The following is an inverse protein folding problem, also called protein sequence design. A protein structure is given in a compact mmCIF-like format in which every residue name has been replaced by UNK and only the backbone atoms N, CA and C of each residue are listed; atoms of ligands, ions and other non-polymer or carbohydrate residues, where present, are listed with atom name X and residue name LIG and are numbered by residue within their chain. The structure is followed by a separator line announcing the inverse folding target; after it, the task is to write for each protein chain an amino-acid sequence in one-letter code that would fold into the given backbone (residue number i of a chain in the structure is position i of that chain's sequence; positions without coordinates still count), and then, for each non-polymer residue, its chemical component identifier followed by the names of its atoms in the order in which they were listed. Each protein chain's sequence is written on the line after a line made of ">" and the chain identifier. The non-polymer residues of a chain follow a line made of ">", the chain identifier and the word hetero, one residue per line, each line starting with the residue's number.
data_IF_163373400806
#
_entry.id   IF_163373400806
#
_cell.length_a   1.000
_cell.length_b   1.000
_cell.length_c   1.000
_cell.angle_alpha   90.00
_cell.angle_beta   90.00
_cell.angle_gamma   90.00
#
_symmetry.space_group_name_H-M   'P 1'
#
loop_
_entity.id
_entity.type
_entity.pdbx_description
1 polymer ?
#
# COMPACT_ATOMS: atom_id res chain seq x y z
N UNK A 1 -28.27 35.94 -68.65
CA UNK A 1 -29.50 34.62 -68.21
C UNK A 1 -28.07 33.55 -68.18
N UNK A 2 -27.18 33.78 -66.94
CA UNK A 2 -27.25 32.69 -65.59
C UNK A 2 -26.65 31.43 -66.52
N UNK A 3 -25.48 31.56 -65.65
CA UNK A 3 -25.26 30.00 -65.50
C UNK A 3 -25.03 29.59 -63.90
N UNK A 4 -25.81 29.11 -63.19
CA UNK A 4 -25.84 28.75 -62.10
C UNK A 4 -25.03 27.37 -62.02
N UNK A 5 -24.27 27.53 -61.00
CA UNK A 5 -23.19 26.76 -60.63
C UNK A 5 -24.14 25.57 -59.20
N UNK A 6 -24.02 24.28 -59.03
CA UNK A 6 -24.91 24.11 -58.08
C UNK A 6 -23.83 23.16 -57.68
N UNK A 7 -23.13 23.14 -56.20
CA UNK A 7 -22.74 22.77 -55.39
C UNK A 7 -22.99 21.20 -54.95
N UNK A 8 -22.26 20.39 -55.01
CA UNK A 8 -22.45 19.19 -53.99
C UNK A 8 -21.87 19.28 -52.91
N UNK A 9 -22.73 18.68 -52.38
CA UNK A 9 -22.39 18.20 -50.74
C UNK A 9 -21.48 17.55 -49.96
N UNK A 10 -21.14 17.88 -49.05
CA UNK A 10 -21.19 17.21 -47.26
C UNK A 10 -20.52 15.70 -47.19
N UNK A 11 -20.25 15.20 -48.04
CA UNK A 11 -19.87 13.64 -47.73
C UNK A 11 -18.36 13.72 -46.61
N UNK A 12 -17.70 14.55 -47.29
CA UNK A 12 -16.33 14.61 -46.40
C UNK A 12 -16.61 14.96 -45.39
N UNK A 13 -17.15 15.95 -44.97
CA UNK A 13 -17.46 15.97 -43.35
C UNK A 13 -18.03 14.98 -42.28
N UNK A 14 -18.98 14.27 -42.77
CA UNK A 14 -19.71 13.16 -41.90
C UNK A 14 -18.76 11.80 -41.82
N UNK A 15 -17.95 11.73 -42.69
CA UNK A 15 -16.87 11.17 -42.97
C UNK A 15 -15.41 11.00 -41.72
N UNK A 16 -15.50 12.35 -41.63
CA UNK A 16 -14.53 12.89 -40.76
C UNK A 16 -14.14 12.58 -39.03
N UNK A 17 -15.82 13.14 -39.13
CA UNK A 17 -16.43 13.42 -37.81
C UNK A 17 -16.54 11.78 -37.24
N UNK A 18 -16.96 10.84 -38.22
CA UNK A 18 -17.11 9.41 -37.62
C UNK A 18 -15.63 8.79 -37.28
N UNK A 19 -14.45 9.25 -38.20
CA UNK A 19 -13.23 9.21 -37.41
C UNK A 19 -12.94 9.17 -36.34
N UNK A 20 -13.00 10.75 -36.02
CA UNK A 20 -12.50 11.34 -34.47
C UNK A 20 -13.31 10.60 -33.30
N UNK A 21 -15.11 9.85 -33.64
CA UNK A 21 -15.15 8.86 -32.48
C UNK A 21 -14.63 7.62 -32.50
N UNK A 22 -14.43 6.65 -33.31
CA UNK A 22 -14.04 5.43 -33.08
C UNK A 22 -12.54 5.65 -33.06
N UNK A 23 -11.91 6.22 -33.13
CA UNK A 23 -10.36 6.36 -31.86
C UNK A 23 -10.59 5.10 -30.25
N UNK A 24 -10.92 4.30 -30.12
CA UNK A 24 -10.38 3.55 -28.99
C UNK A 24 -9.23 3.42 -28.57
N UNK A 25 -9.10 4.18 -27.29
CA UNK A 25 -7.91 3.93 -26.80
C UNK A 25 -7.21 2.98 -26.28
N UNK A 26 -6.71 1.71 -27.32
CA UNK A 26 -6.13 0.66 -26.49
C UNK A 26 -4.98 1.21 -25.31
N UNK A 27 -5.04 1.33 -23.99
CA UNK A 27 -4.58 1.22 -23.13
C UNK A 27 -3.91 -0.55 -23.22
N UNK A 28 -2.74 -0.43 -23.85
CA UNK A 28 -1.84 -1.65 -23.24
C UNK A 28 -1.47 -1.22 -21.86
N UNK A 29 -1.48 -1.74 -20.94
CA UNK A 29 -0.78 -2.08 -19.43
C UNK A 29 0.12 -3.47 -19.72
N UNK A 30 1.39 -2.96 -20.23
CA UNK A 30 2.58 -3.65 -20.26
C UNK A 30 3.08 -3.54 -18.80
N UNK A 31 3.57 -4.82 -17.88
CA UNK A 31 4.33 -4.69 -17.09
C UNK A 31 5.91 -4.89 -17.70
N UNK A 32 6.56 -4.34 -17.51
CA UNK A 32 8.07 -4.95 -17.89
C UNK A 32 8.89 -5.60 -16.37
N UNK A 33 9.20 -6.85 -16.11
CA UNK A 33 9.62 -7.40 -15.29
C UNK A 33 10.48 -9.04 -16.08
N UNK A 34 11.59 -8.65 -15.60
CA UNK A 34 12.62 -10.25 -16.11
C UNK A 34 12.33 -11.71 -15.40
N UNK A 35 12.42 -12.24 -16.21
CA UNK A 35 12.47 -13.91 -15.42
C UNK A 35 13.33 -14.55 -14.29
N UNK A 36 13.10 -15.18 -13.86
CA UNK A 36 13.99 -15.76 -13.39
C UNK A 36 12.88 -17.15 -13.08
N UNK A 37 13.72 -18.30 -13.21
CA UNK A 37 13.14 -19.94 -13.27
C UNK A 37 12.76 -20.84 -12.09
N UNK A 38 12.41 -21.37 -12.10
CA UNK A 38 11.96 -21.95 -10.44
C UNK A 38 10.74 -22.79 -10.55
N UNK A 39 10.24 -23.54 -11.07
CA UNK A 39 9.07 -24.68 -10.76
C UNK A 39 7.52 -24.32 -10.46
N UNK A 40 6.80 -25.09 -10.33
CA UNK A 40 6.50 -26.41 -11.64
C UNK A 40 5.64 -26.10 -12.06
N UNK A 41 5.10 -27.14 -13.16
CA UNK A 41 3.83 -27.03 -14.08
C UNK A 41 2.88 -27.74 -13.48
N UNK A 42 1.75 -27.11 -13.35
CA UNK A 42 0.41 -27.82 -13.06
C UNK A 42 -0.88 -27.50 -13.89
N UNK A 43 -1.28 -28.36 -14.65
CA UNK A 43 -2.60 -28.68 -15.56
C UNK A 43 -3.45 -27.31 -16.01
N UNK A 44 -3.39 -26.60 -17.16
CA UNK A 44 -4.12 -26.56 -17.68
C UNK A 44 -5.44 -27.17 -18.42
N UNK A 45 -6.55 -26.91 -17.28
CA UNK A 45 -8.16 -27.45 -17.60
C UNK A 45 -8.14 -26.80 -19.11
N UNK A 46 -8.02 -26.93 -20.09
CA UNK A 46 -8.53 -26.60 -20.88
C UNK A 46 -10.20 -26.44 -21.12
N UNK A 47 -11.03 -25.48 -20.97
CA UNK A 47 -12.38 -24.90 -21.13
C UNK A 47 -12.68 -24.02 -22.19
N UNK A 48 -12.97 -25.61 -23.13
CA UNK A 48 -13.38 -25.21 -24.43
C UNK A 48 -14.23 -24.02 -24.53
N UNK A 49 -13.64 -22.80 -25.16
CA UNK A 49 -14.64 -21.48 -25.72
C UNK A 49 -14.47 -22.30 -26.98
N UNK A 50 -16.35 -22.99 -26.75
CA UNK A 50 -16.73 -23.06 -28.41
C UNK A 50 -17.09 -21.43 -28.69
N UNK A 51 -16.28 -21.46 -29.95
CA UNK A 51 -16.16 -19.94 -30.89
C UNK A 51 -17.52 -20.12 -31.64
N UNK A 52 -18.56 -19.79 -31.36
CA UNK A 52 -19.61 -19.66 -31.63
C UNK A 52 -19.29 -18.78 -33.05
N UNK A 53 -18.65 -19.00 -33.82
CA UNK A 53 -18.65 -18.43 -35.11
C UNK A 53 -19.57 -18.61 -36.09
N UNK A 54 -20.57 -17.43 -35.76
CA UNK A 54 -21.74 -17.37 -36.62
C UNK A 54 -21.38 -17.22 -38.14
N UNK A 55 -21.03 -17.97 -38.92
CA UNK A 55 -21.28 -17.93 -40.19
C UNK A 55 -22.22 -17.26 -40.58
N UNK A 56 -22.34 -15.88 -41.03
CA UNK A 56 -23.38 -15.83 -41.82
C UNK A 56 -23.48 -16.41 -42.84
N UNK A 57 -24.08 -17.69 -43.26
CA UNK A 57 -24.49 -18.28 -44.34
C UNK A 57 -25.71 -17.49 -45.22
N UNK A 58 -24.66 -16.67 -45.89
CA UNK A 58 -25.70 -15.42 -46.94
C UNK A 58 -25.82 -16.51 -47.98
N UNK A 59 -26.73 -17.42 -47.89
CA UNK A 59 -27.24 -17.90 -49.35
C UNK A 59 -27.82 -16.62 -49.63
N UNK A 60 -27.50 -15.66 -51.09
CA UNK A 60 -27.90 -14.85 -51.57
C UNK A 60 -28.82 -15.57 -52.32
N UNK A 61 -30.29 -15.38 -51.83
CA UNK A 61 -31.41 -15.12 -52.26
C UNK A 61 -31.22 -14.08 -53.47
N UNK A 62 -31.43 -14.32 -54.70
CA UNK A 62 -31.23 -13.55 -55.59
C UNK A 62 -33.21 -12.70 -55.14
N UNK A 63 -32.50 -11.45 -54.74
CA UNK A 63 -33.68 -10.21 -54.58
C UNK A 63 -33.98 -10.01 -56.24
N UNK A 64 -34.98 -10.70 -56.70
CA UNK A 64 -35.10 -9.83 -57.96
C UNK A 64 -36.43 -8.51 -57.48
N UNK A 65 -35.10 -7.44 -58.05
CA UNK A 65 -35.84 -6.39 -57.32
C UNK A 65 -36.13 -5.62 -58.92
N UNK A 66 -37.17 -4.95 -59.42
CA UNK A 66 -37.80 -4.76 -60.22
C UNK A 66 -36.70 -3.41 -60.85
N UNK A 67 -35.55 -4.06 -61.85
CA UNK A 67 -35.25 -3.03 -62.14
C UNK A 67 -35.42 -2.25 -63.55
N UNK A 68 -34.81 -1.35 -63.68
CA UNK A 68 -35.53 -0.19 -64.66
C UNK A 68 -35.94 -0.95 -66.45
N UNK A 69 -34.91 -2.00 -66.46
CA UNK A 69 -34.94 -2.86 -67.82
C UNK A 69 -35.62 -3.79 -67.43
N UNK A 70 -36.35 -4.13 -66.33
CA UNK A 70 -37.31 -5.26 -66.22
C UNK A 70 -39.03 -4.75 -66.65
N UNK A 71 -39.17 -3.32 -65.68
CA UNK A 71 -39.73 -2.29 -66.35
C UNK A 71 -40.29 -1.84 -67.77
N UNK A 72 -38.88 -1.52 -68.20
CA UNK A 72 -39.01 -1.49 -69.29
C UNK A 72 -39.29 -2.44 -70.61
N UNK A 73 -39.05 -3.69 -70.19
CA UNK A 73 -39.73 -4.77 -71.12
C UNK A 73 -40.92 -5.25 -71.10
N UNK A 74 -41.66 -4.65 -69.72
CA UNK A 74 -42.84 -5.05 -69.28
C UNK A 74 -44.11 -3.54 -70.44
N UNK A 75 -42.99 -2.33 -70.40
CA UNK A 75 -43.81 -1.84 -70.68
C UNK A 75 -43.73 -1.68 -72.53
N UNK A 76 -42.36 -2.34 -73.28
CA UNK A 76 -42.13 -3.15 -74.49
C UNK A 76 -43.62 -3.88 -74.49
N UNK A 77 -43.56 -4.90 -74.10
CA UNK A 77 -45.04 -6.10 -74.17
C UNK A 77 -46.06 -5.44 -74.27
N UNK A 78 -46.77 -4.63 -73.11
CA UNK A 78 -47.82 -3.87 -73.18
C UNK A 78 -48.29 -3.28 -74.27
N UNK A 79 -46.49 -2.29 -75.16
CA UNK A 79 -46.90 -1.26 -76.63
C UNK A 79 -46.90 -2.35 -77.30
N UNK A 80 -46.30 -3.55 -77.53
CA UNK A 80 -45.98 -4.82 -78.71
C UNK A 80 -47.40 -5.40 -78.47
N UNK A 81 -47.96 -5.45 -77.65
CA UNK A 81 -49.59 -6.26 -77.47
C UNK A 81 -50.62 -5.17 -78.07
N UNK A 82 -50.45 -3.66 -78.20
CA UNK A 82 -51.52 -2.44 -78.81
C UNK A 82 -51.20 -3.09 -80.51
N UNK A 83 -49.82 -2.71 -80.16
CA UNK A 83 -49.37 -3.16 -82.01
C UNK A 83 -50.13 -4.60 -82.38
N UNK A 84 -50.07 -5.51 -81.95
CA UNK A 84 -50.52 -6.60 -82.21
C UNK A 84 -51.92 -6.66 -82.72
N UNK A 85 -52.32 -6.12 -81.55
CA UNK A 85 -54.09 -5.74 -81.76
C UNK A 85 -54.65 -4.88 -82.53
N UNK A 86 -53.75 -4.14 -82.94
CA UNK A 86 -54.09 -3.11 -83.79
C UNK A 86 -53.80 -3.44 -85.58
N UNK A 87 -52.83 -4.16 -85.48
CA UNK A 87 -52.60 -5.42 -86.89
C UNK A 87 -53.79 -6.17 -86.98
N UNK A 88 -54.02 -6.62 -85.58
CA UNK A 88 -54.83 -7.61 -85.73
C UNK A 88 -56.78 -7.40 -86.31
N UNK A 89 -57.09 -5.97 -85.52
CA UNK A 89 -57.79 -4.92 -86.41
C UNK A 89 -58.21 -4.58 -87.90
N UNK A 90 -56.71 -4.24 -88.31
CA UNK A 90 -56.60 -4.07 -90.10
C UNK A 90 -56.45 -4.74 -90.73
N UNK A 91 -56.43 -6.60 -90.46
CA UNK A 91 -56.21 -7.70 -90.97
C UNK A 91 -58.13 -8.08 -91.36
N UNK A 92 -59.23 -7.21 -90.34
CA UNK A 92 -60.36 -7.68 -91.28
C UNK A 92 -61.20 -6.95 -92.70
N UNK A 93 -59.77 -5.86 -93.03
CA UNK A 93 -60.52 -4.92 -94.19
C UNK A 93 -59.77 -4.85 -94.94
N UNK A 94 -59.32 -4.79 -96.01
CA UNK A 94 -60.19 -5.56 -96.83
C UNK A 94 -60.34 -7.26 -95.94
N UNK A 95 -61.05 -8.30 -95.82
CA UNK A 95 -60.59 -9.56 -94.95
C UNK A 95 -59.35 -10.15 -95.92
N UNK A 96 -58.70 -10.62 -95.04
CA UNK A 96 -57.39 -11.21 -95.19
C UNK A 96 -57.04 -12.84 -93.68
N UNK A 97 -57.89 -13.62 -94.03
CA UNK A 97 -57.41 -14.62 -92.67
C UNK A 97 -56.43 -15.00 -92.55
N UNK A 98 -55.46 -15.05 -93.04
CA UNK A 98 -54.30 -15.49 -92.62
C UNK A 98 -53.33 -14.54 -92.09
N UNK A 99 -53.70 -12.99 -92.41
CA UNK A 99 -53.01 -12.30 -91.23
C UNK A 99 -53.98 -12.21 -90.26
N UNK A 100 -55.44 -12.51 -90.21
CA UNK A 100 -55.84 -12.29 -88.63
C UNK A 100 -55.34 -13.40 -87.98
N UNK A 101 -54.96 -14.55 -88.14
CA UNK A 101 -54.48 -15.93 -87.85
C UNK A 101 -53.12 -15.42 -87.05
N UNK A 102 -52.28 -14.52 -87.84
CA UNK A 102 -50.68 -13.88 -87.15
C UNK A 102 -50.77 -13.39 -86.07
N UNK A 103 -51.72 -12.09 -86.18
CA UNK A 103 -51.63 -11.18 -85.09
C UNK A 103 -52.60 -11.74 -84.33
N UNK A 104 -53.55 -12.48 -84.12
CA UNK A 104 -53.98 -13.11 -83.16
C UNK A 104 -52.47 -14.16 -82.33
N UNK A 105 -51.69 -14.94 -82.52
CA UNK A 105 -50.98 -15.52 -82.03
C UNK A 105 -49.94 -14.55 -81.52
N UNK A 106 -49.97 -13.39 -82.48
CA UNK A 106 -49.34 -12.67 -81.56
C UNK A 106 -49.97 -11.57 -80.37
N UNK A 107 -50.96 -11.29 -80.37
CA UNK A 107 -51.71 -10.77 -79.64
C UNK A 107 -51.76 -11.98 -78.44
N UNK A 108 -52.06 -13.48 -78.59
CA UNK A 108 -51.62 -14.27 -77.32
C UNK A 108 -50.18 -14.40 -76.77
N UNK A 109 -49.27 -14.48 -77.15
CA UNK A 109 -47.95 -14.63 -77.50
C UNK A 109 -47.48 -13.72 -76.33
N UNK A 110 -48.30 -11.92 -76.31
CA UNK A 110 -47.69 -11.03 -75.72
C UNK A 110 -48.72 -11.06 -74.59
N UNK A 111 -49.73 -11.38 -74.45
CA UNK A 111 -50.72 -11.95 -73.36
C UNK A 111 -49.62 -13.08 -72.66
N UNK A 112 -49.09 -13.86 -72.57
CA UNK A 112 -48.44 -14.63 -72.03
C UNK A 112 -47.54 -14.11 -71.23
N UNK A 113 -46.69 -13.33 -72.26
CA UNK A 113 -45.54 -12.08 -71.77
C UNK A 113 -46.10 -11.71 -70.35
N UNK A 114 -47.11 -10.42 -70.69
CA UNK A 114 -47.43 -10.05 -69.58
C UNK A 114 -47.94 -10.76 -68.11
N UNK A 115 -48.90 -12.27 -68.48
CA UNK A 115 -49.31 -13.26 -67.68
C UNK A 115 -47.98 -13.61 -66.39
N UNK A 116 -46.62 -13.83 -67.43
CA UNK A 116 -45.32 -14.06 -67.34
C UNK A 116 -45.27 -13.29 -66.20
N UNK A 117 -44.76 -11.80 -66.08
CA UNK A 117 -44.69 -10.64 -65.44
C UNK A 117 -45.70 -10.20 -64.34
N UNK A 118 -46.70 -10.62 -64.68
CA UNK A 118 -47.87 -10.62 -63.06
C UNK A 118 -47.63 -11.80 -62.38
N UNK A 119 -46.72 -13.07 -62.94
CA UNK A 119 -46.33 -13.97 -61.65
C UNK A 119 -45.10 -13.73 -61.41
N UNK A 120 -44.27 -12.94 -61.53
CA UNK A 120 -43.35 -13.24 -61.11
C UNK A 120 -43.25 -11.96 -60.37
N UNK A 121 -43.94 -10.81 -60.54
CA UNK A 121 -44.14 -9.82 -59.40
C UNK A 121 -45.45 -10.28 -58.64
N UNK A 122 -46.35 -10.85 -58.20
CA UNK A 122 -46.89 -11.69 -57.22
C UNK A 122 -45.73 -12.76 -56.12
N UNK A 123 -44.68 -13.68 -57.01
CA UNK A 123 -43.78 -14.23 -55.94
C UNK A 123 -43.03 -13.68 -55.51
N UNK A 124 -42.64 -12.58 -56.11
CA UNK A 124 -41.82 -11.50 -55.55
C UNK A 124 -42.27 -10.74 -54.00
N UNK A 125 -43.58 -10.63 -54.47
CA UNK A 125 -44.46 -9.73 -53.08
C UNK A 125 -44.31 -10.30 -52.29
N UNK A 126 -44.04 -12.01 -52.28
CA UNK A 126 -44.72 -12.72 -51.35
C UNK A 126 -43.90 -13.43 -50.42
N UNK A 127 -42.40 -12.99 -51.43
CA UNK A 127 -41.27 -13.71 -50.86
C UNK A 127 -40.61 -12.34 -50.19
N UNK A 128 -40.97 -11.21 -50.05
CA UNK A 128 -40.60 -10.17 -49.43
C UNK A 128 -41.50 -9.98 -48.16
N UNK A 129 -42.55 -10.39 -48.19
CA UNK A 129 -43.38 -10.39 -47.23
C UNK A 129 -43.05 -11.40 -45.90
N UNK A 130 -42.29 -12.86 -46.76
CA UNK A 130 -42.21 -13.66 -45.71
C UNK A 130 -40.63 -12.98 -44.93
N UNK A 131 -39.81 -12.49 -45.77
CA UNK A 131 -38.20 -12.13 -45.52
C UNK A 131 -39.02 -11.36 -44.29
N UNK A 132 -39.99 -9.92 -44.43
CA UNK A 132 -40.08 -9.20 -43.58
C UNK A 132 -40.22 -9.55 -42.08
N UNK A 133 -41.44 -10.37 -42.10
CA UNK A 133 -41.71 -11.29 -41.21
C UNK A 133 -41.01 -12.29 -40.03
N UNK A 134 -39.48 -12.80 -41.38
CA UNK A 134 -38.72 -13.29 -41.17
C UNK A 134 -37.73 -12.23 -40.02
N UNK A 135 -37.44 -11.26 -40.19
CA UNK A 135 -36.31 -10.25 -40.00
C UNK A 135 -37.26 -9.52 -38.62
N UNK A 136 -38.34 -9.43 -38.56
CA UNK A 136 -39.00 -8.82 -37.68
C UNK A 136 -39.28 -9.55 -36.17
N UNK A 137 -39.40 -11.63 -36.41
CA UNK A 137 -39.27 -12.20 -35.50
C UNK A 137 -37.51 -12.35 -35.05
N UNK A 138 -36.58 -12.60 -35.92
CA UNK A 138 -35.15 -12.18 -35.74
C UNK A 138 -34.74 -11.03 -34.79
N UNK A 139 -35.45 -9.47 -35.00
CA UNK A 139 -35.17 -8.49 -34.16
C UNK A 139 -35.61 -8.63 -32.98
N UNK A 140 -37.28 -8.92 -32.80
CA UNK A 140 -37.86 -9.53 -31.40
C UNK A 140 -36.63 -10.13 -30.96
N UNK A 141 -36.00 -11.56 -31.32
CA UNK A 141 -35.07 -12.42 -30.33
C UNK A 141 -34.05 -11.61 -29.85
N UNK A 142 -33.37 -10.80 -30.76
CA UNK A 142 -32.01 -10.06 -30.66
C UNK A 142 -32.74 -8.82 -29.56
N UNK A 143 -34.18 -8.56 -29.41
CA UNK A 143 -34.11 -7.63 -28.34
C UNK A 143 -34.45 -8.29 -27.14
N UNK A 144 -34.79 -9.38 -27.20
CA UNK A 144 -34.91 -10.02 -25.85
C UNK A 144 -33.75 -10.42 -25.25
N UNK A 145 -32.95 -10.75 -25.97
CA UNK A 145 -31.43 -11.29 -25.33
C UNK A 145 -30.66 -9.91 -25.20
N UNK A 146 -30.92 -8.65 -25.39
CA UNK A 146 -30.31 -7.42 -24.95
C UNK A 146 -30.79 -7.19 -23.74
N UNK A 147 -32.33 -7.49 -23.92
CA UNK A 147 -32.56 -6.67 -22.24
C UNK A 147 -32.21 -8.21 -21.05
N UNK A 148 -31.62 -9.48 -21.05
CA UNK A 148 -31.45 -10.40 -20.43
C UNK A 148 -29.90 -10.16 -19.98
N UNK A 149 -29.40 -9.81 -21.00
CA UNK A 149 -27.64 -9.12 -21.16
C UNK A 149 -27.38 -7.93 -20.27
N UNK A 150 -28.15 -6.79 -20.58
CA UNK A 150 -28.63 -5.75 -19.76
C UNK A 150 -28.74 -6.15 -18.02
N UNK A 151 -29.77 -7.00 -17.58
CA UNK A 151 -30.22 -7.35 -16.37
C UNK A 151 -28.34 -8.03 -15.94
N UNK A 152 -28.28 -9.34 -16.71
CA UNK A 152 -27.15 -9.54 -15.92
C UNK A 152 -25.60 -8.68 -15.87
N UNK A 153 -25.37 -7.35 -16.44
CA UNK A 153 -24.91 -6.79 -16.18
C UNK A 153 -25.16 -5.34 -15.49
N UNK A 154 -25.85 -5.26 -14.94
CA UNK A 154 -26.65 -4.58 -14.16
C UNK A 154 -26.49 -4.74 -12.93
N UNK A 155 -26.38 -6.75 -12.51
CA UNK A 155 -26.06 -7.60 -11.29
C UNK A 155 -24.57 -7.92 -10.98
N UNK A 156 -23.74 -7.54 -12.25
CA UNK A 156 -22.20 -7.54 -12.35
C UNK A 156 -22.08 -6.43 -11.66
N UNK A 157 -22.79 -5.44 -12.01
CA UNK A 157 -22.31 -3.90 -12.13
C UNK A 157 -22.75 -3.60 -10.15
N UNK A 158 -23.46 -4.52 -9.65
CA UNK A 158 -24.31 -4.11 -8.01
C UNK A 158 -22.99 -5.39 -7.32
N UNK A 159 -22.80 -6.31 -8.15
CA UNK A 159 -21.94 -7.21 -7.27
C UNK A 159 -20.37 -6.71 -7.18
N UNK A 160 -20.16 -5.85 -8.24
CA UNK A 160 -18.40 -5.30 -8.08
C UNK A 160 -18.59 -4.33 -7.42
N UNK A 161 -19.50 -3.43 -7.30
CA UNK A 161 -19.78 -2.48 -6.44
C UNK A 161 -20.00 -2.87 -4.72
N UNK A 162 -20.24 -4.02 -4.29
CA UNK A 162 -20.69 -4.56 -3.22
C UNK A 162 -18.64 -5.23 -2.79
N UNK A 163 -18.23 -5.76 -3.72
CA UNK A 163 -17.40 -5.88 -3.70
C UNK A 163 -15.85 -5.02 -3.57
N UNK A 164 -15.99 -4.10 -4.25
CA UNK A 164 -15.13 -2.82 -4.31
C UNK A 164 -15.04 -2.24 -2.93
N UNK A 165 -16.91 -2.06 -2.20
CA UNK A 165 -16.99 -1.67 -1.23
C UNK A 165 -16.11 -2.54 0.24
N UNK A 166 -16.44 -3.57 0.19
CA UNK A 166 -15.56 -5.11 0.94
C UNK A 166 -14.06 -4.72 1.39
N UNK A 167 -13.34 -4.86 -0.35
CA UNK A 167 -12.05 -4.31 -0.37
C UNK A 167 -11.84 -3.41 0.19
N UNK A 168 -12.26 -1.77 0.69
CA UNK A 168 -12.33 -0.79 0.88
C UNK A 168 -12.23 -1.02 2.74
N UNK A 169 -12.85 -1.48 3.38
CA UNK A 169 -13.09 -2.12 4.52
C UNK A 169 -11.86 -3.01 5.19
N UNK A 170 -11.78 -3.60 4.42
CA UNK A 170 -10.22 -5.09 4.33
C UNK A 170 -9.43 -3.94 4.61
N UNK A 171 -9.08 -3.37 3.58
CA UNK A 171 -7.74 -2.52 3.62
C UNK A 171 -7.95 -1.75 4.97
N UNK A 172 -9.11 -1.08 5.12
CA UNK A 172 -9.03 0.00 6.48
C UNK A 172 -8.38 -0.92 7.55
N UNK A 173 -9.23 -1.81 7.71
CA UNK A 173 -8.36 -2.51 9.01
C UNK A 173 -7.56 -3.22 8.88
N UNK A 174 -6.63 -3.69 7.75
CA UNK A 174 -5.43 -3.92 7.32
C UNK A 174 -4.25 -2.84 8.44
N UNK A 175 -5.03 -1.85 7.89
CA UNK A 175 -4.02 -0.21 8.20
C UNK A 175 -4.11 -0.14 9.49
N UNK A 176 -4.93 -0.08 9.89
CA UNK A 176 -5.60 -0.39 11.74
C UNK A 176 -4.56 -1.13 12.32
N UNK A 177 -4.40 -2.71 12.21
CA UNK A 177 -3.93 -3.59 12.56
C UNK A 177 -2.51 -3.54 12.35
N UNK A 178 -1.96 -3.19 11.12
CA UNK A 178 -0.48 -3.10 11.16
C UNK A 178 0.38 -1.87 11.56
N UNK A 179 -0.79 -0.45 11.97
CA UNK A 179 -0.50 0.57 13.17
C UNK A 179 0.08 0.38 14.67
N UNK A 180 -0.99 -1.23 14.74
CA UNK A 180 -1.03 -1.58 15.89
C UNK A 180 0.22 -2.47 16.09
N UNK A 181 0.40 -2.84 15.59
CA UNK A 181 1.87 -4.53 15.40
C UNK A 181 2.72 -3.15 15.36
N UNK A 182 3.02 -2.28 14.71
CA UNK A 182 4.42 -1.46 14.54
C UNK A 182 4.20 -0.45 16.08
N UNK A 183 3.31 -0.31 16.41
CA UNK A 183 3.14 0.00 18.38
C UNK A 183 3.70 -1.10 18.98
N UNK A 184 3.24 -1.98 18.67
CA UNK A 184 3.76 -2.99 19.55
C UNK A 184 5.08 -3.23 19.79
N UNK A 185 6.17 -3.18 18.11
CA UNK A 185 7.19 -3.94 17.95
C UNK A 185 7.99 -2.51 18.13
N UNK A 186 7.60 -1.73 18.31
CA UNK A 186 8.40 -0.07 19.16
C UNK A 186 8.42 -0.71 20.30
N UNK A 187 6.84 -1.02 21.11
CA UNK A 187 7.35 -1.04 22.74
C UNK A 187 8.39 -2.23 22.41
N UNK A 188 8.34 -3.20 22.58
CA UNK A 188 9.05 -4.14 22.41
C UNK A 188 11.13 -3.50 22.28
N UNK A 189 10.52 -2.78 21.14
CA UNK A 189 12.19 -2.54 20.79
C UNK A 189 12.60 -1.00 21.88
N UNK A 190 11.50 -1.19 22.40
CA UNK A 190 11.96 0.32 23.53
C UNK A 190 12.37 -0.27 25.01
N UNK A 191 11.68 -1.38 25.29
CA UNK A 191 11.94 -2.45 25.99
C UNK A 191 13.67 -2.77 26.08
N UNK A 192 14.06 -3.02 24.91
CA UNK A 192 15.22 -3.81 24.54
C UNK A 192 16.61 -2.80 25.06
N UNK A 193 16.15 -1.70 24.29
CA UNK A 193 16.91 -0.68 24.54
C UNK A 193 17.02 0.13 25.72
N UNK A 194 15.84 0.24 26.25
CA UNK A 194 15.65 0.28 28.20
C UNK A 194 16.63 -0.59 28.91
N UNK A 195 16.63 -1.69 28.79
CA UNK A 195 17.38 -2.99 29.53
C UNK A 195 18.96 -2.74 29.00
N UNK A 196 19.16 -2.60 28.06
CA UNK A 196 20.48 -2.36 27.20
C UNK A 196 21.32 -1.06 28.02
N UNK A 197 20.64 -0.10 27.96
CA UNK A 197 20.96 1.38 28.82
C UNK A 197 20.99 0.91 30.47
N UNK A 198 19.86 0.33 31.21
CA UNK A 198 20.10 -0.50 32.58
C UNK A 198 21.50 -1.05 32.90
N UNK A 199 21.80 -2.06 31.34
CA UNK A 199 22.88 -3.25 31.30
C UNK A 199 24.11 -2.32 31.55
N UNK A 200 24.20 -1.21 30.44
CA UNK A 200 25.17 -0.81 30.41
C UNK A 200 25.60 0.13 31.34
N UNK A 201 25.31 0.85 32.26
CA UNK A 201 25.48 1.63 33.29
C UNK A 201 25.85 0.54 34.19
N UNK A 202 25.27 -0.71 34.66
CA UNK A 202 25.97 -1.91 35.65
C UNK A 202 27.25 -2.29 34.92
N UNK A 203 27.40 -2.29 34.03
CA UNK A 203 28.83 -2.67 32.75
C UNK A 203 29.49 -2.07 33.34
N UNK A 204 29.56 -0.57 33.45
CA UNK A 204 30.61 0.71 33.65
C UNK A 204 31.07 0.79 34.86
N UNK A 205 30.12 0.77 36.16
CA UNK A 205 29.72 0.50 37.21
C UNK A 205 30.91 -0.39 37.87
N UNK A 206 31.16 -1.55 37.27
CA UNK A 206 31.86 -2.44 37.38
C UNK A 206 33.41 -1.71 37.80
N UNK A 207 34.00 -1.20 36.54
CA UNK A 207 35.49 -1.16 35.85
C UNK A 207 35.82 0.52 36.98
N UNK A 208 34.72 1.02 37.11
CA UNK A 208 34.76 2.34 38.23
C UNK A 208 34.93 2.23 39.76
N UNK A 209 34.25 1.32 40.12
CA UNK A 209 34.46 0.20 42.02
C UNK A 209 35.81 -0.27 41.89
N UNK A 210 35.97 -1.27 40.62
CA UNK A 210 37.55 -2.02 40.36
C UNK A 210 38.71 -0.83 40.67
N UNK A 211 38.38 0.54 40.01
CA UNK A 211 39.84 1.38 40.04
C UNK A 211 39.53 2.29 41.55
N UNK A 212 38.00 2.48 41.97
CA UNK A 212 38.60 2.89 43.24
C UNK A 212 38.56 2.22 44.33
N UNK A 213 38.51 0.74 44.11
CA UNK A 213 39.01 -0.43 44.90
C UNK A 213 41.12 0.05 45.30
N UNK A 214 41.04 -0.23 43.72
CA UNK A 214 42.96 -0.28 43.38
C UNK A 214 43.65 1.06 43.91
N UNK A 215 42.99 2.30 44.14
CA UNK A 215 44.02 2.76 44.09
C UNK A 215 43.59 4.03 45.91
N UNK A 216 42.52 3.11 46.92
CA UNK A 216 42.96 2.98 47.98
C UNK A 216 41.28 3.76 48.59
N UNK A 217 40.27 4.18 48.04
CA UNK A 217 39.04 4.49 48.09
C UNK A 217 38.41 3.78 49.21
N UNK A 218 38.38 4.77 50.33
CA UNK A 218 36.95 3.95 51.08
C UNK A 218 35.58 4.23 50.87
N UNK A 219 35.13 2.97 49.98
CA UNK A 219 34.20 2.47 49.41
C UNK A 219 33.03 2.87 50.44
N UNK A 220 32.91 2.59 51.56
CA UNK A 220 31.90 2.70 53.19
C UNK A 220 31.28 4.43 52.71
N UNK A 221 32.72 5.43 52.76
CA UNK A 221 32.04 6.56 52.95
C UNK A 221 32.19 7.08 50.92
N UNK A 222 32.52 6.45 50.21
CA UNK A 222 32.43 6.75 48.74
C UNK A 222 30.40 6.71 48.79
N UNK A 223 30.21 5.45 49.51
CA UNK A 223 28.47 5.14 49.28
C UNK A 223 27.94 5.82 50.24
N UNK A 224 28.14 6.19 51.04
CA UNK A 224 27.38 7.17 52.62
C UNK A 224 27.45 8.16 51.77
N UNK A 225 28.29 9.20 51.15
CA UNK A 225 28.88 10.26 50.50
C UNK A 225 27.42 10.16 48.94
N UNK A 226 27.11 9.12 48.30
CA UNK A 226 26.17 9.23 47.35
C UNK A 226 24.60 9.22 48.11
N UNK A 227 24.45 8.75 48.65
CA UNK A 227 23.23 8.16 49.27
C UNK A 227 23.18 7.96 50.61
N UNK A 228 23.00 9.37 51.70
CA UNK A 228 23.32 8.95 52.75
C UNK A 228 22.02 8.06 53.86
N UNK A 229 22.31 7.53 54.88
CA UNK A 229 21.94 7.00 55.85
C UNK A 229 20.62 5.58 55.08
N UNK A 230 21.38 4.81 54.85
CA UNK A 230 20.32 3.79 53.87
C UNK A 230 20.96 2.54 54.37
N UNK A 231 20.26 2.01 55.04
CA UNK A 231 20.09 0.06 55.53
C UNK A 231 20.49 -0.43 54.64
N UNK A 232 21.14 -1.47 53.81
CA UNK A 232 21.19 -2.36 52.66
C UNK A 232 20.97 -3.36 53.31
N UNK A 233 20.05 -3.99 52.80
CA UNK A 233 20.02 -5.89 52.97
C UNK A 233 21.05 -6.76 52.80
N UNK A 234 21.89 -6.51 51.74
CA UNK A 234 23.05 -7.00 51.60
C UNK A 234 24.00 -6.10 51.29
N UNK A 235 25.55 -6.38 52.13
CA UNK A 235 26.69 -5.90 51.73
C UNK A 235 26.78 -5.36 50.06
N UNK A 236 26.65 -6.59 49.38
CA UNK A 236 26.79 -6.48 47.91
C UNK A 236 25.98 -5.23 47.07
N UNK A 237 24.94 -5.02 47.72
CA UNK A 237 23.47 -4.07 47.49
C UNK A 237 24.24 -2.42 47.25
N UNK A 238 25.43 -2.06 48.29
CA UNK A 238 26.34 -0.98 47.77
C UNK A 238 26.69 -0.75 46.56
N UNK A 239 26.69 -1.77 45.89
CA UNK A 239 27.36 -1.47 44.21
C UNK A 239 26.40 -0.89 43.31
N UNK A 240 24.89 -0.51 44.19
CA UNK A 240 23.77 0.09 43.61
C UNK A 240 23.58 1.57 43.74
N UNK A 241 24.41 1.90 44.97
CA UNK A 241 24.63 3.31 44.99
C UNK A 241 25.24 4.05 44.22
N UNK A 242 26.36 2.80 43.33
CA UNK A 242 27.57 4.08 42.56
C UNK A 242 26.82 3.85 40.92
N UNK A 243 25.75 2.71 40.97
CA UNK A 243 25.14 3.08 39.86
C UNK A 243 23.85 3.92 39.67
N UNK A 244 23.30 4.35 40.83
CA UNK A 244 22.25 5.74 41.34
C UNK A 244 23.17 7.14 40.98
N UNK A 245 24.31 6.66 41.29
CA UNK A 245 25.60 7.90 41.07
C UNK A 245 25.15 8.06 39.38
N UNK A 246 26.21 7.34 39.11
CA UNK A 246 26.20 7.08 37.12
C UNK A 246 24.67 7.43 37.11
N UNK A 247 24.08 6.86 37.05
CA UNK A 247 22.53 7.46 36.54
C UNK A 247 21.89 8.81 36.78
N UNK A 248 21.98 9.65 37.96
CA UNK A 248 21.87 10.70 38.32
C UNK A 248 22.88 11.78 37.52
N UNK A 249 24.02 11.17 36.91
CA UNK A 249 25.17 12.10 35.92
C UNK A 249 24.82 11.58 34.60
N UNK A 250 24.26 10.79 34.54
CA UNK A 250 23.78 10.30 32.79
C UNK A 250 22.61 10.99 32.50
N UNK A 251 21.80 10.77 33.48
CA UNK A 251 20.63 11.81 33.28
C UNK A 251 20.16 12.99 33.13
N UNK A 252 21.40 13.78 34.04
CA UNK A 252 21.35 14.93 34.50
C UNK A 252 20.69 16.44 33.28
N UNK A 253 19.87 17.24 33.66
CA UNK A 253 19.83 17.99 32.47
C UNK A 253 19.59 17.62 30.77
N UNK A 254 19.09 16.28 30.50
CA UNK A 254 19.14 15.24 29.42
C UNK A 254 17.72 15.83 28.66
N UNK A 255 17.62 16.20 27.63
CA UNK A 255 16.38 16.69 26.35
C UNK A 255 16.20 14.97 26.01
N UNK A 256 14.58 15.08 25.71
CA UNK A 256 14.67 14.03 24.56
C UNK A 256 14.36 14.61 23.49
N UNK A 257 14.55 14.30 22.36
CA UNK A 257 15.00 15.02 21.42
C UNK A 257 14.94 13.20 20.05
N UNK A 258 14.57 13.61 18.67
CA UNK A 258 14.66 12.68 17.90
C UNK A 258 15.54 12.89 17.51
N UNK A 259 16.92 12.15 17.16
CA UNK A 259 18.03 12.40 16.70
C UNK A 259 17.73 10.80 15.99
N UNK A 260 17.95 10.72 14.84
CA UNK A 260 18.79 9.52 14.33
C UNK A 260 19.89 8.90 14.79
N UNK A 261 19.68 7.46 15.14
CA UNK A 261 20.17 6.58 15.90
C UNK A 261 20.35 5.24 14.90
N UNK A 262 20.01 5.46 13.52
CA UNK A 262 20.26 4.24 13.10
C UNK A 262 21.65 3.50 12.82
N UNK A 263 22.68 4.69 12.59
CA UNK A 263 24.41 4.13 12.42
C UNK A 263 24.68 3.92 13.71
N UNK A 264 24.43 4.53 15.14
CA UNK A 264 24.84 4.43 15.68
C UNK A 264 24.70 3.09 16.37
N UNK A 265 23.23 2.77 16.27
CA UNK A 265 22.78 1.38 16.64
C UNK A 265 23.63 0.00 16.00
N UNK A 266 24.26 0.15 14.53
CA UNK A 266 24.56 -0.64 13.76
C UNK A 266 26.10 -0.66 14.53
N UNK A 267 26.81 0.34 14.46
CA UNK A 267 28.04 0.15 15.02
C UNK A 267 28.68 -0.46 16.15
N UNK A 268 29.25 -1.51 16.47
CA UNK A 268 29.74 -1.92 17.62
C UNK A 268 30.38 -1.40 18.73
N UNK A 269 31.01 -0.52 18.23
CA UNK A 269 32.11 0.44 18.92
C UNK A 269 31.59 1.85 18.64
N UNK A 270 31.50 2.15 20.45
CA UNK A 270 30.89 3.85 20.30
C UNK A 270 32.20 4.64 19.68
N UNK A 271 33.63 4.04 20.04
CA UNK A 271 34.40 4.94 19.93
C UNK A 271 34.89 5.25 18.19
N UNK A 272 34.31 4.23 16.98
CA UNK A 272 34.02 4.11 16.02
C UNK A 272 33.20 5.17 15.19
N UNK A 273 31.71 5.09 16.11
CA UNK A 273 31.07 6.10 15.82
C UNK A 273 31.67 7.78 15.78
N UNK A 274 31.81 8.30 17.25
CA UNK A 274 33.01 9.55 17.97
C UNK A 274 34.15 10.00 16.65
N UNK A 275 34.42 8.57 15.87
CA UNK A 275 35.66 9.02 15.05
C UNK A 275 34.87 9.12 13.79
N UNK A 276 34.05 8.72 13.43
CA UNK A 276 33.12 9.22 12.44
C UNK A 276 32.53 10.49 12.12
N UNK A 277 31.99 10.50 13.18
CA UNK A 277 31.14 12.11 13.91
C UNK A 277 31.42 12.63 15.23
N UNK A 278 32.72 13.65 15.04
CA UNK A 278 32.89 14.00 16.06
C UNK A 278 32.37 15.17 16.68
N UNK A 279 32.00 15.66 15.43
CA UNK A 279 30.90 17.12 16.09
C UNK A 279 29.40 16.86 16.12
N UNK A 280 29.48 15.66 16.46
CA UNK A 280 27.76 15.37 16.23
C UNK A 280 26.64 15.50 17.96
N UNK A 281 25.73 15.43 17.80
CA UNK A 281 24.71 15.74 19.11
C UNK A 281 25.59 14.72 20.22
N UNK A 282 25.72 13.34 19.73
CA UNK A 282 26.15 12.66 20.40
C UNK A 282 27.57 12.43 20.42
N UNK A 283 28.64 13.23 20.10
CA UNK A 283 29.53 13.25 20.82
C UNK A 283 29.68 14.37 21.91
N UNK A 284 28.90 15.61 21.46
CA UNK A 284 29.22 16.59 22.56
C UNK A 284 28.39 15.75 24.11
N UNK A 285 27.16 15.07 23.56
CA UNK A 285 26.49 14.55 24.76
C UNK A 285 27.63 13.29 25.51
N UNK A 286 28.45 12.50 24.87
CA UNK A 286 29.78 12.08 25.64
C UNK A 286 30.21 12.42 26.25
N UNK A 287 31.02 13.57 25.36
CA UNK A 287 32.16 14.78 26.45
C UNK A 287 31.28 15.19 27.74
N UNK A 288 30.53 15.86 27.52
CA UNK A 288 29.27 16.78 28.56
C UNK A 288 29.34 15.49 30.06
N UNK A 289 28.86 14.47 29.74
CA UNK A 289 28.34 13.38 30.43
C UNK A 289 29.69 12.82 30.88
N UNK A 290 30.81 12.58 30.50
CA UNK A 290 32.09 12.21 31.22
C UNK A 290 32.47 13.05 31.81
N UNK A 291 32.61 14.46 31.90
CA UNK A 291 32.87 15.56 32.63
C UNK A 291 32.01 15.38 33.52
N UNK A 292 30.96 14.55 33.88
CA UNK A 292 29.83 15.02 35.05
C UNK A 292 29.81 13.66 35.28
N UNK A 293 29.87 12.28 35.62
CA UNK A 293 30.15 11.28 35.67
C UNK A 293 31.76 10.82 36.20
N UNK A 294 32.63 11.34 35.73
CA UNK A 294 34.31 11.34 36.20
C UNK A 294 34.80 12.65 36.70
N UNK A 295 34.47 12.65 38.01
CA UNK A 295 35.30 13.76 38.98
C UNK A 295 36.61 13.75 38.60
N UNK A 296 37.19 15.27 38.93
CA UNK A 296 38.69 15.19 38.16
C UNK A 296 39.35 14.28 39.42
N UNK A 297 38.96 14.42 40.56
CA UNK A 297 39.93 13.74 41.89
C UNK A 297 39.20 12.44 41.55
N UNK A 298 38.35 11.49 40.66
CA UNK A 298 38.31 10.09 40.25
C UNK A 298 39.63 10.11 39.48
N UNK A 299 39.89 11.14 38.61
CA UNK A 299 40.38 10.57 37.20
C UNK A 299 42.06 10.49 37.51
N UNK A 300 42.57 11.68 38.62
CA UNK A 300 43.60 11.86 39.20
C UNK A 300 44.12 10.84 39.69
N UNK A 301 43.12 10.09 40.45
CA UNK A 301 43.26 8.55 41.27
C UNK A 301 43.82 7.56 40.48
N UNK A 302 42.47 7.07 39.86
CA UNK A 302 42.79 6.37 38.60
C UNK A 302 43.66 6.42 37.84
N UNK A 303 44.38 7.58 37.51
CA UNK A 303 45.12 7.32 36.55
C UNK A 303 46.25 8.26 36.27
N UNK A 304 46.74 8.82 37.70
CA UNK A 304 47.62 9.54 38.05
C UNK A 304 47.79 11.06 36.82
N UNK A 305 46.62 11.19 36.25
CA UNK A 305 47.07 12.70 35.52
C UNK A 305 45.64 12.84 35.29
N UNK A 306 44.91 14.30 34.40
CA UNK A 306 43.86 14.43 34.17
C UNK A 306 43.88 14.51 32.29
N UNK A 307 44.72 14.12 31.97
CA UNK A 307 45.22 13.72 30.07
C UNK A 307 43.61 13.45 29.79
N UNK A 308 42.60 12.45 29.72
CA UNK A 308 41.39 12.14 29.19
C UNK A 308 40.41 13.35 29.12
N UNK A 309 40.41 13.90 30.75
CA UNK A 309 39.32 15.03 30.85
C UNK A 309 40.22 16.28 29.81
N UNK A 310 41.20 16.86 30.03
CA UNK A 310 42.35 17.13 29.00
C UNK A 310 41.71 17.01 27.64
N UNK A 311 41.91 16.22 26.76
CA UNK A 311 41.45 15.52 25.74
C UNK A 311 39.55 16.02 25.51
N UNK A 312 38.96 15.43 26.37
CA UNK A 312 37.29 15.61 26.33
C UNK A 312 37.03 17.32 26.63
N UNK A 313 37.94 17.78 27.07
CA UNK A 313 37.58 19.40 27.19
C UNK A 313 38.14 20.15 25.75
N UNK A 314 38.49 19.00 25.09
CA UNK A 314 39.23 20.16 23.47
C UNK A 314 38.31 19.37 22.61
N UNK A 315 36.94 18.60 23.15
CA UNK A 315 35.90 17.97 21.97
C UNK A 315 36.31 16.82 21.52
N UNK A 316 37.93 16.20 22.57
CA UNK A 316 37.98 14.35 22.04
C UNK A 316 37.65 13.75 22.42
N UNK A 317 37.55 12.59 22.06
CA UNK A 317 37.61 11.28 23.06
C UNK A 317 38.64 9.98 22.90
N UNK A 318 39.15 10.12 24.33
CA UNK A 318 39.87 9.02 24.46
C UNK A 318 39.83 7.78 23.70
N UNK A 319 41.06 7.30 23.43
CA UNK A 319 41.01 5.98 22.69
C UNK A 319 42.03 4.82 24.17
N UNK A 320 41.06 4.79 25.53
CA UNK A 320 41.29 4.22 26.62
C UNK A 320 40.26 2.88 26.60
N UNK A 321 41.01 2.06 27.61
CA UNK A 321 40.00 0.81 27.56
C UNK A 321 38.54 1.72 28.44
N UNK A 322 38.98 2.14 29.36
CA UNK A 322 38.03 2.58 30.43
C UNK A 322 37.37 3.82 29.57
N UNK A 323 37.37 4.57 28.86
CA UNK A 323 36.69 5.75 28.26
C UNK A 323 35.73 4.92 26.99
N UNK A 324 36.09 3.71 26.65
CA UNK A 324 35.29 3.13 25.67
C UNK A 324 34.39 2.67 26.33
N UNK A 325 34.40 1.43 27.43
CA UNK A 325 33.44 1.55 28.57
C UNK A 325 32.10 2.52 28.66
N UNK A 326 32.81 3.73 29.35
CA UNK A 326 31.99 5.15 29.37
C UNK A 326 31.22 5.17 27.90
N UNK A 327 31.91 5.33 27.26
CA UNK A 327 31.08 4.91 25.59
C UNK A 327 30.27 4.63 25.49
N UNK A 328 29.93 3.44 25.63
CA UNK A 328 29.27 2.04 25.36
C UNK A 328 28.08 2.24 26.50
N UNK A 329 28.04 2.71 27.26
CA UNK A 329 26.79 3.10 27.92
C UNK A 329 26.51 4.77 28.05
N UNK A 330 27.06 5.80 27.31
CA UNK A 330 26.69 6.63 26.61
C UNK A 330 26.25 6.19 25.60
N UNK A 331 26.39 5.93 24.95
CA UNK A 331 25.57 5.26 23.31
C UNK A 331 24.20 4.59 23.80
N UNK A 332 24.26 3.24 24.72
CA UNK A 332 22.98 2.97 24.68
C UNK A 332 21.85 4.11 26.12
N UNK A 333 22.46 5.28 26.63
CA UNK A 333 21.49 6.04 27.16
C UNK A 333 21.10 7.42 26.04
N UNK A 334 21.89 7.67 25.26
CA UNK A 334 21.57 8.69 24.31
C UNK A 334 20.35 7.69 23.24
N UNK A 335 21.06 6.64 22.72
CA UNK A 335 19.56 5.94 22.34
C UNK A 335 18.27 5.76 22.84
N UNK A 336 18.19 5.36 24.26
CA UNK A 336 17.18 5.55 25.12
C UNK A 336 16.99 6.94 24.52
N UNK A 337 17.26 8.14 24.94
CA UNK A 337 16.85 8.86 24.91
C UNK A 337 16.31 9.25 23.32
N UNK A 338 16.76 9.56 22.71
CA UNK A 338 16.61 9.71 21.31
C UNK A 338 14.83 8.62 20.88
N UNK A 339 15.03 7.39 20.97
CA UNK A 339 13.94 6.62 20.40
C UNK A 339 13.13 6.91 21.55
N UNK A 340 13.09 7.18 22.45
CA UNK A 340 11.93 7.90 23.14
C UNK A 340 11.05 8.94 22.71
N UNK A 341 11.84 9.56 22.24
CA UNK A 341 11.68 11.08 21.30
C UNK A 341 10.61 10.75 19.96
N UNK A 342 11.35 9.63 19.53
CA UNK A 342 10.79 9.21 18.10
C UNK A 342 9.46 8.57 18.26
N UNK A 343 9.62 7.86 19.21
CA UNK A 343 7.97 7.20 19.38
C UNK A 343 7.10 8.16 19.91
N UNK A 344 7.34 9.16 20.73
CA UNK A 344 6.23 9.89 21.38
C UNK A 344 7.22 11.14 21.60
N UNK A 345 6.83 12.53 20.68
CA UNK A 345 7.59 13.93 21.19
C UNK A 345 7.35 13.89 22.57
N UNK A 346 5.92 13.81 23.12
CA UNK A 346 5.57 14.28 24.46
C UNK A 346 6.09 13.19 25.42
N UNK A 347 7.00 12.01 25.14
CA UNK A 347 7.73 11.05 26.00
C UNK A 347 8.45 12.25 27.66
N UNK A 348 7.86 11.11 28.64
CA UNK A 348 9.10 12.14 29.61
C UNK A 348 9.39 10.94 30.38
N UNK A 349 11.29 11.37 30.71
CA UNK A 349 11.42 10.96 32.40
C UNK A 349 11.20 11.08 33.39
N UNK A 350 10.79 10.67 33.96
CA UNK A 350 10.36 10.29 35.52
C UNK A 350 11.31 9.60 36.41
N UNK A 351 11.30 10.30 37.53
CA UNK A 351 12.16 10.09 38.94
C UNK A 351 11.55 9.84 40.34
N UNK A 352 11.37 8.85 40.76
CA UNK A 352 10.89 8.35 41.94
C UNK A 352 11.81 9.15 43.25
N UNK A 353 10.87 9.84 44.00
CA UNK A 353 11.74 10.59 45.36
C UNK A 353 12.16 9.50 45.92
N UNK A 354 13.31 9.76 46.85
CA UNK A 354 13.36 9.19 48.25
C UNK A 354 12.43 9.40 49.32
N UNK A 355 12.16 8.17 49.98
CA UNK A 355 10.72 7.95 50.65
C UNK A 355 9.62 7.54 50.08
N UNK A 356 9.48 7.60 49.42
CA UNK A 356 8.47 7.55 48.04
C UNK A 356 7.95 6.06 48.74
N UNK A 357 6.36 5.54 49.12
CA UNK A 357 5.87 4.53 49.28
C UNK A 357 6.53 3.31 47.85
N UNK A 358 6.85 2.05 47.35
CA UNK A 358 6.77 1.38 46.52
C UNK A 358 5.34 1.42 45.63
N UNK A 359 5.29 1.10 44.49
CA UNK A 359 4.29 1.29 43.59
C UNK A 359 4.65 0.12 42.67
N UNK A 360 3.94 -1.23 42.57
CA UNK A 360 4.47 -1.74 41.38
C UNK A 360 4.36 -1.47 40.07
N UNK A 361 3.09 -0.55 39.57
CA UNK A 361 2.88 -0.32 38.54
C UNK A 361 3.80 0.76 37.89
N UNK A 362 4.93 1.51 38.65
CA UNK A 362 5.49 2.77 37.93
C UNK A 362 7.22 2.16 38.47
N UNK A 363 7.01 1.44 39.41
CA UNK A 363 8.60 0.97 39.81
C UNK A 363 8.83 -0.74 39.89
N UNK A 364 10.03 -0.43 39.96
CA UNK A 364 10.85 -2.19 39.61
C UNK A 364 11.66 -2.14 40.55
N UNK A 365 11.91 -3.21 42.06
CA UNK A 365 13.19 -3.35 42.74
C UNK A 365 13.98 -4.03 42.04
N UNK A 366 15.19 -3.46 41.90
CA UNK A 366 16.44 -4.23 41.77
C UNK A 366 17.23 -5.18 42.48
N UNK A 367 16.23 -5.64 43.78
CA UNK A 367 16.72 -6.67 44.79
C UNK A 367 15.73 -7.31 44.62
N UNK A 368 16.24 -8.65 43.62
CA UNK A 368 15.22 -9.82 43.20
C UNK A 368 14.27 -10.03 44.46
N UNK A 369 12.86 -10.72 44.23
CA UNK A 369 11.82 -11.19 44.68
C UNK A 369 12.36 -12.68 45.83
N UNK A 370 13.61 -12.33 46.66
CA UNK A 370 13.70 -13.49 47.55
C UNK A 370 13.08 -13.84 48.34
N UNK A 371 11.54 -14.14 47.90
CA UNK A 371 10.60 -14.91 48.20
C UNK A 371 9.90 -14.56 49.77
N UNK A 372 9.67 -12.32 49.21
CA UNK A 372 8.49 -12.13 50.01
C UNK A 372 7.22 -12.47 49.66
N UNK A 373 7.13 -12.69 50.42
CA UNK A 373 5.11 -12.56 50.34
C UNK A 373 4.31 -11.45 50.38
N UNK A 374 3.94 -11.11 49.25
CA UNK A 374 3.28 -9.97 48.86
C UNK A 374 2.42 -8.60 50.36
N UNK A 375 2.10 -9.43 51.75
CA UNK A 375 1.49 -9.27 52.46
C UNK A 375 2.77 -7.91 53.18
N UNK A 376 3.74 -7.91 53.00
CA UNK A 376 4.67 -6.77 53.43
C UNK A 376 5.44 -6.17 52.22
N UNK A 377 4.75 -5.89 51.17
CA UNK A 377 5.05 -5.03 49.98
C UNK A 377 4.70 -3.14 50.44
N UNK A 378 3.29 -3.18 51.48
CA UNK A 378 3.17 -1.63 51.89
C UNK A 378 3.72 -1.00 52.18
N UNK A 379 4.77 -1.44 52.82
CA UNK A 379 5.53 -0.26 53.61
C UNK A 379 7.08 -0.30 53.70
N UNK A 380 7.33 -0.67 52.03
CA UNK A 380 8.46 -0.61 51.50
C UNK A 380 8.67 0.50 50.88
N UNK A 381 9.78 1.40 51.21
CA UNK A 381 9.91 2.69 50.68
C UNK A 381 11.51 3.06 49.86
N UNK A 382 11.25 4.09 48.87
CA UNK A 382 12.43 3.74 47.60
C UNK A 382 13.39 4.82 48.59
N UNK A 383 14.86 4.24 48.14
CA UNK A 383 15.62 4.85 48.89
C UNK A 383 16.60 5.34 47.95
N UNK A 384 16.22 5.31 46.49
CA UNK A 384 17.14 5.83 45.49
C UNK A 384 16.89 5.26 44.11
N UNK A 385 16.76 5.65 43.09
CA UNK A 385 16.39 5.49 41.81
C UNK A 385 17.91 4.47 41.01
N UNK A 386 17.96 3.03 40.39
CA UNK A 386 19.32 2.73 39.61
C UNK A 386 19.17 2.99 38.16
N UNK A 387 17.94 2.82 38.01
CA UNK A 387 17.50 3.64 36.57
C UNK A 387 15.89 4.40 36.25
N UNK A 388 16.12 5.44 35.50
CA UNK A 388 14.50 6.78 35.51
C UNK A 388 13.44 6.13 35.12
N UNK A 389 12.48 5.90 35.35
CA UNK A 389 11.35 5.81 34.31
C UNK A 389 11.10 6.32 33.10
N UNK A 390 10.37 5.98 32.06
CA UNK A 390 9.61 6.72 31.19
C UNK A 390 8.42 6.56 31.01
N UNK A 391 7.70 7.45 30.84
CA UNK A 391 6.22 7.79 29.27
C UNK A 391 6.38 7.63 27.89
N UNK A 392 5.98 6.98 27.64
CA UNK A 392 6.34 7.27 26.16
C UNK A 392 5.00 6.36 25.72
N UNK A 393 3.76 7.36 24.98
CA UNK A 393 2.34 7.82 25.15
C UNK A 393 1.26 7.25 26.32
N UNK A 394 0.89 5.63 25.89
CA UNK A 394 0.42 5.06 26.80
C UNK A 394 0.86 3.88 27.71
N UNK A 395 1.96 3.95 27.42
CA UNK A 395 3.08 3.19 27.75
C UNK A 395 4.30 3.58 28.89
N UNK A 396 4.36 2.72 30.51
CA UNK A 396 5.15 3.10 31.31
C UNK A 396 6.19 2.22 31.48
N UNK A 397 7.43 3.02 31.45
CA UNK A 397 8.70 1.89 31.68
C UNK A 397 9.18 1.83 33.06
N UNK A 398 8.79 1.01 33.94
CA UNK A 398 9.18 1.09 35.48
C UNK A 398 10.24 1.55 35.79
N UNK A 399 10.93 2.58 36.72
CA UNK A 399 12.22 2.81 37.55
C UNK A 399 12.32 1.83 38.29
N UNK A 400 13.53 1.34 38.11
CA UNK A 400 14.23 0.69 38.84
C UNK A 400 15.13 1.37 40.30
N UNK A 401 14.22 0.91 41.21
CA UNK A 401 14.27 1.32 42.45
C UNK A 401 15.29 0.49 43.80
N UNK A 402 15.95 0.47 44.54
CA UNK A 402 16.27 0.35 45.56
C UNK A 402 15.67 0.45 47.10
N UNK A 403 15.19 -0.32 47.24
CA UNK A 403 13.82 -0.15 48.84
C UNK A 403 14.27 -0.74 49.75
N UNK A 404 13.93 -0.11 50.90
CA UNK A 404 14.30 -0.61 52.25
C UNK A 404 12.90 -0.61 53.31
N UNK A 405 12.78 -1.12 53.88
CA UNK A 405 11.82 -1.08 54.91
C UNK A 405 11.73 0.17 55.63
N UNK A 406 10.56 0.73 55.60
CA UNK A 406 10.43 2.33 56.56
C UNK A 406 10.52 2.09 57.66
N UNK A 407 11.89 2.98 58.40
CA UNK A 407 11.50 3.11 59.71
C UNK A 407 9.83 4.21 59.87
N UNK A 408 9.89 3.47 60.76
CA UNK A 408 7.98 4.37 60.93
C UNK A 408 7.57 5.93 62.01
#
# INVERSE_FOLDING_TARGET
>A
MENAVVKTSNLSDIISKFAKVCKFRSVGVFPDQKPNPNTPSDEVVEEVFEDITCKPSRKKIPSFRWNDAEVSKLFDAVSALKLAYLEFQRAHLPYDPDKIIEADNLVVSHLETLRRFKRLYLKTKQLQAKTELDAASCLNRLRDEVEVNEKHLWELKTQTKAKESEVLSLKETLNCLVAENNKLESVSSFEFVFRAASKSIHDFAKPLITLMKATDWNLEKAVESIVPNVTYAKNSDKKFAFESYIVRRMFHGMKLNPYDVTELMTLDDPLDALAAFPDSPFARFCGQKYLLVVHPSMEASFFGNLDMRGLVLLGKHPRTVFYRIFAKMAKWVWVLGSFAASLDLKAKIFVVRRGTRFSGAYMESVVGDDGREEEGQEDLRVEFITMPGFKVGDSVFKSHVYLSQGEG
#
